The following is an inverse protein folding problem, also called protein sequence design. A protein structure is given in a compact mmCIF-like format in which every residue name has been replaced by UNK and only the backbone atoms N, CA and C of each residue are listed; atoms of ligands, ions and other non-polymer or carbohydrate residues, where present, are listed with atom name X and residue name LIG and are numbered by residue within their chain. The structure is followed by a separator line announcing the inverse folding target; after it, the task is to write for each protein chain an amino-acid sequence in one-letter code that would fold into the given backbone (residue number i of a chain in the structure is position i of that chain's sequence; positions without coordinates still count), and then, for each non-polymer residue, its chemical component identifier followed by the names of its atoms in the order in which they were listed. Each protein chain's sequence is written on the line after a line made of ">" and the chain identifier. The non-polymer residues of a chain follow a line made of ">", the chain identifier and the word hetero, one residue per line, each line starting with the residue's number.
data_IF_219433967117
#
_entry.id   IF_219433967117
#
_cell.length_a   1.000
_cell.length_b   1.000
_cell.length_c   1.000
_cell.angle_alpha   90.00
_cell.angle_beta   90.00
_cell.angle_gamma   90.00
#
_symmetry.space_group_name_H-M   'P 1'
#
loop_
_entity.id
_entity.type
_entity.pdbx_description
1 polymer ?
#
# COMPACT_ATOMS: atom_id res chain seq x y z
N UNK A 1 -3.66 23.02 32.10
CA UNK A 1 -3.62 21.78 32.49
C UNK A 1 -3.20 20.92 31.07
N UNK A 2 -1.66 20.65 30.41
CA UNK A 2 -2.13 20.41 29.22
C UNK A 2 -2.64 18.41 28.67
N UNK A 3 -3.40 19.10 28.41
CA UNK A 3 -4.11 17.50 28.35
C UNK A 3 -3.54 16.69 26.82
N UNK A 4 -2.16 15.66 27.53
CA UNK A 4 -1.57 15.18 26.28
C UNK A 4 -2.64 13.81 26.52
N UNK A 5 -3.54 13.97 25.92
CA UNK A 5 -4.67 12.81 25.48
C UNK A 5 -3.92 11.80 24.33
N UNK A 6 -3.58 10.72 25.22
CA UNK A 6 -3.11 10.02 24.42
C UNK A 6 -4.11 9.02 23.17
N UNK A 7 -4.82 9.66 21.87
CA UNK A 7 -5.49 8.82 20.88
C UNK A 7 -5.31 7.17 20.55
N UNK A 8 -5.92 6.62 20.70
CA UNK A 8 -5.99 5.06 20.32
C UNK A 8 -6.93 5.15 19.09
N UNK A 9 -6.14 4.46 18.37
CA UNK A 9 -6.65 4.26 17.38
C UNK A 9 -6.90 2.97 17.11
N UNK A 10 -7.76 2.21 17.09
CA UNK A 10 -8.52 0.58 16.65
C UNK A 10 -9.03 0.65 15.33
N UNK A 11 -7.98 -0.55 14.76
CA UNK A 11 -8.10 -1.07 13.93
C UNK A 11 -8.77 -2.53 13.83
N UNK A 12 -10.40 -2.20 12.79
CA UNK A 12 -10.72 -3.46 12.75
C UNK A 12 -10.86 -3.94 11.51
N UNK A 13 -11.13 -5.41 11.07
CA UNK A 13 -11.24 -6.13 10.06
C UNK A 13 -12.68 -5.59 9.36
N UNK A 14 -12.61 -4.82 7.96
CA UNK A 14 -13.80 -4.46 7.59
C UNK A 14 -14.90 -5.82 7.19
N UNK A 15 -14.53 -6.83 6.98
CA UNK A 15 -15.52 -7.97 6.89
C UNK A 15 -15.95 -8.40 8.54
N UNK A 16 -15.08 -9.11 9.37
CA UNK A 16 -15.59 -9.73 10.39
C UNK A 16 -15.32 -8.74 11.71
N UNK A 17 -15.06 -7.36 11.85
CA UNK A 17 -15.08 -5.97 12.33
C UNK A 17 -14.26 -6.44 13.36
N UNK A 18 -13.88 -7.54 13.41
CA UNK A 18 -13.08 -8.42 14.43
C UNK A 18 -11.82 -7.16 14.82
N UNK A 19 -11.14 -7.09 15.77
CA UNK A 19 -9.98 -5.91 16.22
C UNK A 19 -8.91 -6.38 15.91
N UNK A 20 -8.14 -6.12 14.93
CA UNK A 20 -7.08 -6.82 14.11
C UNK A 20 -5.82 -5.95 14.71
N UNK A 21 -6.00 -4.55 15.25
CA UNK A 21 -4.55 -3.61 15.90
C UNK A 21 -4.94 -2.58 16.40
N UNK A 22 -4.40 -2.69 18.00
CA UNK A 22 -4.72 -1.00 18.81
C UNK A 22 -3.01 -0.06 18.31
N UNK A 23 -3.52 0.61 17.77
CA UNK A 23 -2.27 1.70 18.04
C UNK A 23 -2.41 2.58 18.81
N UNK A 24 -1.75 3.10 19.55
CA UNK A 24 -0.84 4.20 20.51
C UNK A 24 -0.38 4.94 20.19
N UNK A 25 0.00 6.50 20.77
CA UNK A 25 0.32 7.40 20.33
C UNK A 25 1.89 7.43 20.42
N UNK A 26 2.39 7.35 19.13
CA UNK A 26 3.82 6.76 19.38
C UNK A 26 4.48 5.91 18.57
N UNK A 27 4.96 6.03 17.02
CA UNK A 27 5.43 4.97 15.89
C UNK A 27 6.89 4.72 16.48
N UNK A 28 6.64 3.43 16.99
CA UNK A 28 8.00 2.61 17.14
C UNK A 28 9.07 2.97 16.41
N UNK A 29 9.95 3.16 16.53
CA UNK A 29 11.48 3.15 15.58
C UNK A 29 11.47 2.13 14.94
N UNK A 30 11.01 0.67 15.09
CA UNK A 30 10.75 -0.33 14.46
C UNK A 30 9.79 -0.68 13.72
N UNK A 31 8.42 0.35 13.72
CA UNK A 31 7.48 -0.06 13.36
C UNK A 31 7.85 0.61 11.62
N UNK A 32 8.66 2.27 12.25
CA UNK A 32 8.97 3.46 11.28
C UNK A 32 10.46 2.43 10.11
N UNK A 33 10.64 1.76 10.87
CA UNK A 33 12.17 0.72 9.76
C UNK A 33 10.80 -0.11 8.69
N UNK A 34 9.99 -0.78 9.46
CA UNK A 34 9.27 -1.81 8.73
C UNK A 34 8.83 -0.93 7.17
N UNK A 35 7.80 -0.12 7.79
CA UNK A 35 7.17 1.08 6.74
C UNK A 35 8.24 1.17 5.67
N UNK A 36 9.62 1.19 5.88
CA UNK A 36 10.43 2.27 4.98
C UNK A 36 11.16 0.81 4.24
N UNK A 37 11.10 -0.20 5.00
CA UNK A 37 11.57 -1.75 4.34
C UNK A 37 9.80 -1.79 3.12
N UNK A 38 9.01 -1.52 3.24
CA UNK A 38 8.06 -2.27 2.52
C UNK A 38 8.05 -1.29 1.75
N UNK A 39 8.10 0.00 1.54
CA UNK A 39 8.28 1.00 0.69
C UNK A 39 9.18 0.79 -0.42
N UNK A 40 10.33 0.25 0.14
CA UNK A 40 11.36 -0.25 -0.77
C UNK A 40 11.44 -1.26 -1.17
N UNK A 41 10.32 -2.32 -1.17
CA UNK A 41 9.95 -3.48 -1.69
C UNK A 41 8.76 -2.93 -2.95
N UNK A 42 8.01 -2.41 -2.51
CA UNK A 42 7.17 -1.43 -3.69
C UNK A 42 8.18 -0.60 -4.90
N UNK A 43 8.70 -0.26 -4.56
CA UNK A 43 10.19 0.60 -5.49
C UNK A 43 10.76 -0.30 -6.55
N UNK A 44 10.58 -1.58 -5.94
CA UNK A 44 11.48 -2.83 -7.10
C UNK A 44 10.40 -2.91 -8.32
N UNK A 45 9.17 -2.33 -8.27
CA UNK A 45 7.86 -2.78 -9.04
C UNK A 45 7.66 -1.51 -9.97
N UNK A 46 8.11 -1.41 -11.03
CA UNK A 46 7.06 -0.22 -12.04
C UNK A 46 5.73 -0.40 -11.22
N UNK A 47 5.24 1.17 -10.91
CA UNK A 47 3.77 1.79 -10.67
C UNK A 47 3.26 0.88 -9.52
N UNK A 48 4.01 0.33 -8.56
CA UNK A 48 3.73 -0.60 -8.01
C UNK A 48 4.06 0.63 -5.98
N UNK A 49 3.23 0.86 -5.93
CA UNK A 49 3.58 1.46 -4.28
C UNK A 49 2.91 1.41 -2.94
N UNK A 50 3.20 1.14 -1.90
CA UNK A 50 3.22 0.95 -0.41
C UNK A 50 1.76 1.68 -0.16
N UNK A 51 0.81 0.90 0.42
CA UNK A 51 -0.45 2.14 0.81
C UNK A 51 -0.63 2.36 2.59
N UNK A 52 0.17 2.91 3.00
CA UNK A 52 0.96 3.35 4.68
C UNK A 52 -0.84 3.40 5.52
N UNK A 53 -1.93 3.78 4.70
CA UNK A 53 -3.20 3.82 5.63
C UNK A 53 -3.38 2.80 5.57
N UNK A 54 -3.42 1.92 4.65
CA UNK A 54 -4.21 0.33 4.54
C UNK A 54 -3.52 -0.65 5.86
N UNK A 55 -2.11 -0.83 5.46
CA UNK A 55 -1.33 -1.48 6.46
C UNK A 55 -1.52 -1.04 7.85
N UNK A 56 -1.90 0.68 8.48
CA UNK A 56 -1.76 0.71 9.07
C UNK A 56 -3.25 0.51 10.32
N UNK A 57 -4.43 0.14 9.59
CA UNK A 57 -5.51 -0.21 9.40
C UNK A 57 -5.57 -1.97 9.54
N UNK A 58 -4.88 -2.59 9.31
CA UNK A 58 -4.27 -3.94 9.33
C UNK A 58 -5.13 -5.18 7.99
N UNK A 59 -4.96 -3.89 7.52
CA UNK A 59 -5.72 -4.60 5.82
C UNK A 59 -4.48 -5.55 5.40
N UNK A 60 -5.13 -6.57 4.85
CA UNK A 60 -4.07 -7.21 3.96
C UNK A 60 -3.16 -6.67 2.50
N UNK A 61 -4.66 -6.11 1.95
CA UNK A 61 -4.43 -5.27 0.93
C UNK A 61 -3.69 -3.43 1.19
N UNK A 62 -2.34 -3.76 1.02
CA UNK A 62 -1.40 -2.89 1.06
C UNK A 62 -0.81 -2.59 0.11
N UNK A 63 -0.39 -2.78 -1.42
CA UNK A 63 0.25 -3.08 -2.32
C UNK A 63 -0.57 -2.40 -3.21
N UNK A 64 -0.39 -1.03 -3.54
CA UNK A 64 -1.55 -0.48 -4.93
C UNK A 64 -0.55 -0.06 -6.11
N UNK A 65 -1.52 -0.73 -7.12
CA UNK A 65 -0.88 -0.13 -8.71
C UNK A 65 -1.68 1.16 -8.96
N UNK A 66 -0.67 1.94 -9.68
CA UNK A 66 -0.96 3.16 -10.21
C UNK A 66 -0.17 3.03 -11.54
N UNK A 67 -0.63 3.35 -12.71
CA UNK A 67 -0.22 3.35 -14.62
C UNK A 67 -0.57 4.90 -14.97
N UNK A 68 0.57 5.59 -15.13
CA UNK A 68 0.15 6.90 -15.61
C UNK A 68 0.61 6.38 -17.61
N UNK A 69 -0.76 6.96 -18.04
CA UNK A 69 -0.35 6.72 -19.70
C UNK A 69 -0.68 8.36 -20.34
N UNK A 70 0.38 8.83 -20.80
CA UNK A 70 0.66 10.13 -21.17
C UNK A 70 0.39 11.25 -20.02
N UNK A 71 -0.87 11.93 -20.11
CA UNK A 71 -0.90 12.64 -18.93
C UNK A 71 -2.16 12.45 -17.99
N UNK A 72 -2.59 11.34 -18.04
CA UNK A 72 -4.02 10.45 -17.21
C UNK A 72 -3.27 9.41 -16.31
N UNK A 73 -3.92 9.29 -14.87
CA UNK A 73 -3.30 8.58 -14.48
C UNK A 73 -4.24 7.50 -13.90
N UNK A 74 -4.06 6.05 -14.40
CA UNK A 74 -5.63 4.59 -13.84
C UNK A 74 -4.70 4.35 -12.75
N UNK A 75 -6.11 4.19 -11.63
CA UNK A 75 -5.91 3.21 -10.77
C UNK A 75 -6.18 2.00 -11.46
N UNK A 76 -5.56 0.89 -10.70
CA UNK A 76 -5.10 -0.09 -11.36
C UNK A 76 -6.08 -0.96 -10.07
N UNK A 77 -5.74 -1.38 -8.91
CA UNK A 77 -6.23 -1.41 -7.93
C UNK A 77 -5.13 -1.60 -6.54
N UNK A 78 -5.83 -2.11 -5.69
CA UNK A 78 -4.66 -2.60 -4.30
C UNK A 78 -4.92 -3.92 -4.14
N UNK A 79 -3.64 -4.78 -3.60
CA UNK A 79 -3.39 -5.92 -3.85
C UNK A 79 -2.61 -6.62 -3.16
N UNK A 80 -2.67 -8.20 -2.20
CA UNK A 80 -2.40 -8.36 -1.24
C UNK A 80 -0.66 -8.46 -0.92
N UNK A 81 -0.21 -8.75 -2.55
CA UNK A 81 1.27 -8.79 -3.10
C UNK A 81 2.13 -8.17 -3.76
N UNK A 82 3.34 -7.44 -4.04
CA UNK A 82 3.98 -6.10 -4.63
C UNK A 82 3.96 -7.25 -5.81
N UNK A 83 3.71 -8.36 -6.50
CA UNK A 83 4.26 -9.16 -7.43
C UNK A 83 3.38 -9.63 -8.01
N UNK A 84 2.16 -9.36 -7.79
CA UNK A 84 0.36 -9.14 -8.06
C UNK A 84 -0.05 -8.38 -8.10
N UNK A 85 0.07 -7.12 -7.93
CA UNK A 85 0.20 -5.61 -8.15
C UNK A 85 1.08 -5.05 -9.44
N UNK A 86 2.08 -5.69 -9.63
CA UNK A 86 3.41 -5.78 -10.99
C UNK A 86 2.51 -6.66 -11.86
N UNK A 87 1.94 -7.39 -11.82
CA UNK A 87 1.36 -8.26 -13.07
C UNK A 87 0.28 -7.52 -13.77
N UNK A 88 -0.71 -6.90 -12.70
CA UNK A 88 -1.74 -5.80 -12.81
C UNK A 88 -1.01 -4.83 -13.64
N UNK A 89 -0.19 -4.49 -13.44
CA UNK A 89 0.64 -3.25 -14.05
C UNK A 89 0.37 -3.37 -15.57
N UNK A 90 1.58 -4.43 -15.39
CA UNK A 90 1.87 -5.24 -16.98
C UNK A 90 0.47 -5.42 -17.45
N UNK A 91 -0.42 -6.06 -17.06
CA UNK A 91 -2.10 -6.60 -18.40
C UNK A 91 -2.41 -5.14 -18.17
N UNK A 92 -2.14 -4.21 -17.52
CA UNK A 92 -3.19 -2.91 -18.33
C UNK A 92 -2.03 -2.21 -19.32
N UNK A 93 -0.63 -1.90 -18.93
CA UNK A 93 0.21 -1.19 -19.90
C UNK A 93 -0.05 -2.14 -21.09
N UNK A 94 -0.53 -2.82 -21.46
CA UNK A 94 -1.01 -4.18 -22.65
C UNK A 94 -2.12 -3.84 -23.13
N UNK A 95 -2.92 -3.87 -22.43
CA UNK A 95 -4.42 -3.63 -22.36
C UNK A 95 -4.80 -2.01 -23.00
N UNK A 96 -3.95 -0.90 -22.44
CA UNK A 96 -3.99 0.60 -22.97
C UNK A 96 -2.68 0.27 -24.19
N UNK A 97 -1.96 -0.66 -24.78
CA UNK A 97 -1.43 -0.48 -25.89
C UNK A 97 -0.21 0.80 -25.71
N UNK A 98 0.63 0.52 -24.38
CA UNK A 98 1.68 1.39 -24.03
C UNK A 98 3.13 0.83 -24.35
N UNK A 99 4.05 1.71 -24.72
CA UNK A 99 5.36 1.28 -24.70
C UNK A 99 6.02 1.63 -23.46
N UNK A 100 5.72 1.31 -22.13
CA UNK A 100 6.63 0.91 -21.00
C UNK A 100 6.55 -0.03 -21.17
N UNK A 101 8.33 0.05 -20.33
CA UNK A 101 8.47 -1.40 -19.77
C UNK A 101 8.41 -1.92 -18.86
N UNK A 102 8.04 -3.38 -18.82
CA UNK A 102 7.17 -4.16 -18.43
C UNK A 102 8.09 -4.57 -16.75
N UNK A 103 7.50 -5.29 -16.16
CA UNK A 103 7.97 -5.50 -14.81
C UNK A 103 8.58 -7.22 -15.08
N UNK A 104 9.72 -7.25 -14.80
CA UNK A 104 9.88 -8.55 -14.35
C UNK A 104 9.46 -9.36 -12.94
N UNK A 105 8.91 -10.07 -13.27
CA UNK A 105 7.74 -10.97 -12.00
C UNK A 105 8.32 -12.52 -12.01
#
# INVERSE_FOLDING_TARGET
>A
TNGNGSYIWNCYDPKTKELLKVYEDGETESEKTKINNLKKKAHKYMGVHFHNSSYKRGSQKIWECRLTVGKKRHYVGIYDTPEEAARAYNQKAIELGTIKRLNEI
#
